data_IF_823944839683
#
_entry.id   IF_823944839683
#
_cell.length_a   1.000
_cell.length_b   1.000
_cell.length_c   1.000
_cell.angle_alpha   90.00
_cell.angle_beta   90.00
_cell.angle_gamma   90.00
#
_symmetry.space_group_name_H-M   'P 1'
#
loop_
_entity.id
_entity.type
_entity.pdbx_description
1 polymer ?
#
# COMPACT_ATOMS: atom_id res chain seq x y z
N UNK A 1 -4.56 35.25 -34.70
CA UNK A 1 -4.33 33.88 -34.30
C UNK A 1 -4.53 34.05 -32.82
N UNK A 2 -6.09 33.80 -32.83
CA UNK A 2 -6.74 33.76 -31.31
C UNK A 2 -6.08 32.21 -30.70
N UNK A 3 -5.28 33.08 -29.31
CA UNK A 3 -5.09 31.72 -27.89
C UNK A 3 -6.35 31.77 -27.35
N UNK A 4 -6.57 30.49 -27.46
CA UNK A 4 -7.69 30.21 -26.04
C UNK A 4 -7.10 30.21 -24.89
N UNK A 5 -7.75 30.99 -23.94
CA UNK A 5 -7.53 31.65 -22.66
C UNK A 5 -8.30 30.75 -21.79
N UNK A 6 -7.55 30.08 -20.34
CA UNK A 6 -8.16 28.76 -19.84
C UNK A 6 -8.05 29.59 -18.17
N UNK A 7 -8.99 29.18 -17.49
CA UNK A 7 -9.42 30.26 -16.62
C UNK A 7 -8.42 29.32 -15.07
N UNK A 8 -8.07 29.79 -13.88
CA UNK A 8 -7.80 29.06 -12.82
C UNK A 8 -8.26 28.11 -11.74
N UNK A 9 -7.89 27.16 -11.75
CA UNK A 9 -8.95 26.00 -10.72
C UNK A 9 -9.11 26.60 -8.90
N UNK A 10 -10.11 26.78 -9.14
CA UNK A 10 -10.53 27.48 -7.44
C UNK A 10 -10.34 26.22 -6.43
N UNK A 11 -9.53 27.00 -5.09
CA UNK A 11 -9.43 26.05 -3.88
C UNK A 11 -10.59 26.47 -2.96
N UNK A 12 -10.65 24.93 -2.52
CA UNK A 12 -11.96 25.65 -1.74
C UNK A 12 -11.43 25.88 -0.10
N UNK A 13 -12.54 26.61 0.73
CA UNK A 13 -12.34 26.70 2.07
C UNK A 13 -11.83 26.22 3.28
N UNK A 14 -11.11 27.03 4.35
CA UNK A 14 -10.05 26.89 5.14
C UNK A 14 -10.99 26.33 6.53
N UNK A 15 -10.78 25.42 6.92
CA UNK A 15 -11.70 24.85 8.27
C UNK A 15 -10.42 24.46 9.39
N UNK A 16 -10.46 25.99 9.71
CA UNK A 16 -9.78 26.32 11.49
C UNK A 16 -11.23 26.74 12.29
N UNK A 17 -10.99 25.72 13.60
CA UNK A 17 -11.33 25.95 14.73
C UNK A 17 -12.96 26.25 15.46
N UNK A 18 -13.58 25.18 16.10
CA UNK A 18 -14.62 25.59 17.24
C UNK A 18 -13.85 24.76 17.87
N UNK A 19 -13.74 25.35 19.75
CA UNK A 19 -13.68 24.78 20.93
C UNK A 19 -15.15 23.93 21.63
N UNK A 20 -14.94 23.06 21.95
CA UNK A 20 -16.00 22.56 22.82
C UNK A 20 -15.06 22.14 24.09
N UNK A 21 -15.87 22.88 25.25
CA UNK A 21 -15.59 22.20 26.42
C UNK A 21 -16.28 20.82 27.09
N UNK A 22 -15.99 20.35 27.72
CA UNK A 22 -16.66 19.40 28.65
C UNK A 22 -16.77 18.29 28.69
N UNK A 23 -15.75 17.71 29.32
CA UNK A 23 -15.60 15.85 30.03
C UNK A 23 -16.55 15.30 30.41
N UNK A 24 -17.66 14.79 30.44
CA UNK A 24 -17.41 13.51 32.05
C UNK A 24 -17.38 12.12 31.12
N UNK A 25 -16.58 11.39 32.63
CA UNK A 25 -16.49 10.15 32.61
C UNK A 25 -17.25 9.47 32.88
N UNK A 26 -17.30 7.87 31.97
CA UNK A 26 -17.74 6.63 33.04
C UNK A 26 -17.16 5.56 31.94
N UNK A 27 -16.39 4.26 32.44
CA UNK A 27 -15.96 3.38 32.45
C UNK A 27 -17.57 2.08 32.10
N UNK A 28 -17.02 1.17 31.32
CA UNK A 28 -17.57 0.09 31.61
C UNK A 28 -17.69 -1.00 30.38
N UNK A 29 -16.69 -2.35 29.83
CA UNK A 29 -17.18 -3.36 29.49
C UNK A 29 -17.69 -3.78 28.10
N UNK A 30 -16.69 -4.13 27.33
CA UNK A 30 -17.02 -5.15 26.67
C UNK A 30 -17.87 -5.40 25.00
N UNK A 31 -16.94 -6.02 23.88
CA UNK A 31 -17.50 -6.77 23.44
C UNK A 31 -18.68 -6.68 22.17
N UNK A 32 -18.22 -6.07 21.17
CA UNK A 32 -18.57 -6.43 20.03
C UNK A 32 -18.01 -5.56 18.54
N UNK A 33 -17.24 -6.80 17.68
CA UNK A 33 -16.58 -6.21 17.18
C UNK A 33 -17.12 -5.67 15.93
N UNK A 34 -17.43 -4.90 15.63
CA UNK A 34 -18.20 -3.90 14.45
C UNK A 34 -16.86 -3.69 13.20
N UNK A 35 -16.72 -4.82 12.60
CA UNK A 35 -15.93 -4.69 11.52
C UNK A 35 -16.32 -3.87 10.33
N UNK A 36 -16.16 -2.48 10.34
CA UNK A 36 -16.69 -1.64 9.31
C UNK A 36 -15.87 -0.30 9.45
N UNK A 37 -14.91 -0.24 9.23
CA UNK A 37 -14.08 1.18 8.81
C UNK A 37 -13.11 1.02 8.19
N UNK A 38 -13.41 0.60 6.39
CA UNK A 38 -12.34 1.13 5.69
C UNK A 38 -11.99 2.54 5.71
N UNK A 39 -10.98 3.13 5.91
CA UNK A 39 -10.86 4.54 5.66
C UNK A 39 -9.23 4.82 6.51
N UNK A 40 -8.18 5.28 6.27
CA UNK A 40 -7.22 5.39 5.33
C UNK A 40 -5.63 5.05 6.47
N UNK A 41 -5.29 3.43 6.40
CA UNK A 41 -3.76 3.41 6.59
C UNK A 41 -3.20 3.70 6.33
N UNK A 42 -3.16 4.62 4.91
CA UNK A 42 -1.42 4.74 4.10
C UNK A 42 -0.99 5.57 4.68
N UNK A 43 -1.29 6.26 5.68
CA UNK A 43 -0.68 7.65 6.13
C UNK A 43 0.69 7.46 7.73
N UNK A 44 0.03 6.50 8.40
CA UNK A 44 0.77 5.97 9.82
C UNK A 44 1.99 5.38 9.56
N UNK A 45 2.66 5.14 8.07
CA UNK A 45 3.95 4.44 8.10
C UNK A 45 5.07 5.27 8.09
N UNK A 46 5.40 6.55 7.31
CA UNK A 46 6.23 7.44 7.07
C UNK A 46 7.52 7.82 7.90
N UNK A 47 7.36 7.58 8.94
CA UNK A 47 8.35 7.93 10.28
C UNK A 47 8.50 6.55 11.21
N UNK A 48 8.28 5.46 10.73
CA UNK A 48 8.51 4.03 11.48
C UNK A 48 9.93 3.55 11.08
N UNK A 49 10.76 3.65 9.95
CA UNK A 49 11.78 2.86 9.94
C UNK A 49 12.30 4.20 8.63
N UNK A 50 13.89 3.69 8.09
CA UNK A 50 15.01 4.93 7.77
C UNK A 50 15.73 3.26 6.79
N UNK A 51 15.75 3.88 5.17
CA UNK A 51 16.10 2.64 4.60
C UNK A 51 17.11 3.52 3.77
N UNK A 52 18.37 2.82 3.72
CA UNK A 52 19.26 3.24 2.51
C UNK A 52 19.23 1.56 1.44
N UNK A 53 20.31 2.95 0.17
CA UNK A 53 19.97 2.13 -0.84
C UNK A 53 21.70 2.28 -1.40
N UNK A 54 21.90 1.29 -1.77
CA UNK A 54 23.44 0.83 -2.77
C UNK A 54 23.01 -0.04 -3.90
N UNK A 55 24.01 0.35 -4.29
CA UNK A 55 24.09 -0.55 -6.28
C UNK A 55 25.39 -1.68 -6.30
N UNK A 56 25.37 -2.31 -6.39
CA UNK A 56 26.55 -3.33 -6.48
C UNK A 56 26.81 -3.02 -7.69
N UNK A 57 28.77 -3.12 -7.85
CA UNK A 57 29.14 -3.32 -8.62
C UNK A 57 30.47 -4.57 -8.42
N UNK A 58 30.41 -5.52 -9.22
CA UNK A 58 31.27 -6.33 -8.91
C UNK A 58 31.42 -6.49 -6.74
N UNK A 59 32.39 -6.25 -6.80
CA UNK A 59 32.23 -6.36 -5.38
C UNK A 59 32.39 -5.16 -4.10
N UNK A 60 32.12 -4.13 -4.84
CA UNK A 60 31.89 -2.96 -4.46
C UNK A 60 30.50 -2.16 -4.13
N UNK A 61 30.19 -2.56 -2.90
CA UNK A 61 28.87 -1.13 -2.50
C UNK A 61 28.43 -0.02 -2.67
N UNK A 62 28.15 1.05 -3.21
CA UNK A 62 27.95 2.48 -3.55
C UNK A 62 26.62 3.08 -3.23
N UNK A 63 26.47 4.00 -2.22
CA UNK A 63 25.37 4.41 -1.81
C UNK A 63 25.01 5.21 -2.75
N UNK A 64 23.86 5.00 -2.91
CA UNK A 64 23.22 5.79 -3.87
C UNK A 64 21.56 6.33 -3.04
N UNK A 65 20.76 7.47 -3.68
CA UNK A 65 19.87 8.16 -3.03
C UNK A 65 18.64 7.08 -4.09
N UNK A 66 17.32 7.33 -3.55
CA UNK A 66 16.13 6.71 -3.98
C UNK A 66 16.01 6.57 -5.45
N UNK A 67 16.12 8.11 -6.07
CA UNK A 67 15.66 8.22 -7.19
C UNK A 67 17.13 7.70 -8.30
N UNK A 68 18.12 7.68 -8.13
CA UNK A 68 19.03 6.90 -8.67
C UNK A 68 19.17 5.49 -8.79
N UNK A 69 18.91 4.75 -7.36
CA UNK A 69 18.05 3.58 -7.59
C UNK A 69 17.47 3.00 -8.31
N UNK A 70 16.27 4.03 -8.17
CA UNK A 70 15.10 3.36 -9.29
C UNK A 70 15.43 3.68 -10.55
N UNK A 71 16.10 4.36 -11.54
CA UNK A 71 16.49 4.95 -12.73
C UNK A 71 17.52 3.83 -12.92
N UNK A 72 18.23 3.31 -12.28
CA UNK A 72 19.65 2.68 -12.36
C UNK A 72 18.90 1.18 -12.78
N UNK A 73 18.07 0.68 -12.11
CA UNK A 73 17.54 -0.66 -11.48
C UNK A 73 16.26 -0.62 -12.60
N UNK A 74 15.30 0.38 -13.14
CA UNK A 74 14.28 0.49 -13.65
C UNK A 74 12.88 0.07 -13.39
N UNK A 75 13.07 0.78 -12.04
CA UNK A 75 11.78 0.00 -11.41
C UNK A 75 11.04 1.56 -10.84
N UNK A 76 9.90 1.63 -11.07
CA UNK A 76 9.08 2.48 -10.39
C UNK A 76 8.78 2.85 -8.59
N UNK A 77 8.91 4.18 -8.18
CA UNK A 77 8.74 4.50 -7.25
C UNK A 77 8.17 3.61 -6.19
N UNK A 78 7.08 3.59 -6.96
CA UNK A 78 5.87 2.69 -5.95
C UNK A 78 6.18 0.95 -5.88
N UNK A 79 7.15 0.82 -6.69
CA UNK A 79 7.74 -0.86 -6.28
C UNK A 79 8.84 -0.48 -5.30
N UNK A 80 9.15 0.54 -5.02
CA UNK A 80 10.03 0.77 -3.88
C UNK A 80 9.05 0.79 -2.56
N UNK A 81 8.10 1.60 -2.74
CA UNK A 81 7.14 1.59 -1.73
C UNK A 81 6.40 0.50 -1.25
N UNK A 82 6.14 -0.57 -2.33
CA UNK A 82 5.71 -2.18 -1.45
C UNK A 82 6.79 -2.33 -0.98
N UNK A 83 8.26 -2.61 -1.53
CA UNK A 83 9.42 -3.59 -0.47
C UNK A 83 9.56 -2.89 0.78
N UNK A 84 9.26 -1.51 1.66
CA UNK A 84 9.30 -0.85 2.20
C UNK A 84 8.29 -1.33 3.12
N UNK A 85 6.87 -1.43 2.69
CA UNK A 85 5.58 -1.79 3.22
C UNK A 85 6.14 -2.87 3.86
N UNK A 86 6.43 -4.50 2.96
CA UNK A 86 6.49 -5.42 2.77
C UNK A 86 7.68 -5.97 4.10
N UNK A 87 8.38 -5.04 3.88
CA UNK A 87 9.97 -5.67 5.05
C UNK A 87 9.41 -4.68 5.85
N UNK A 88 9.08 -4.26 6.15
CA UNK A 88 8.17 -2.78 7.62
C UNK A 88 7.16 -4.06 7.98
N UNK A 89 6.61 -4.82 7.40
CA UNK A 89 5.19 -5.42 8.33
C UNK A 89 6.07 -6.97 8.33
N UNK A 90 6.66 -7.71 7.28
CA UNK A 90 6.93 -8.89 7.47
C UNK A 90 8.67 -9.40 7.95
N UNK A 91 9.28 -8.14 7.32
CA UNK A 91 10.84 -8.16 7.33
C UNK A 91 11.31 -9.59 6.22
N UNK A 92 9.98 -9.54 5.07
CA UNK A 92 10.79 -10.11 4.14
C UNK A 92 10.77 -9.54 2.61
N UNK A 93 11.01 -9.59 1.85
CA UNK A 93 10.74 -9.02 0.29
C UNK A 93 9.07 -9.47 -0.06
N UNK A 94 8.45 -9.06 -0.65
CA UNK A 94 7.03 -9.03 -0.84
C UNK A 94 7.35 -10.23 -1.85
N UNK A 95 6.35 -11.79 -1.48
CA UNK A 95 6.40 -12.74 -2.74
C UNK A 95 6.39 -12.34 -3.68
N UNK A 96 6.39 -12.98 -5.35
CA UNK A 96 5.22 -12.63 -6.32
C UNK A 96 4.39 -13.33 -6.53
N UNK A 97 2.82 -12.66 -6.73
CA UNK A 97 1.58 -13.10 -6.60
C UNK A 97 1.30 -13.56 -8.18
N UNK A 98 1.92 -13.32 -9.50
CA UNK A 98 1.54 -13.50 -10.52
C UNK A 98 1.29 -15.35 -10.99
N UNK A 99 -0.10 -15.51 -11.73
CA UNK A 99 -0.46 -16.70 -12.05
C UNK A 99 -1.07 -17.37 -10.46
N UNK A 100 -1.49 -16.24 -9.53
CA UNK A 100 -2.60 -16.55 -8.22
C UNK A 100 -3.94 -16.71 -9.00
N UNK A 101 -4.85 -17.44 -9.35
CA UNK A 101 -5.79 -17.40 -9.39
C UNK A 101 -6.94 -17.44 -7.72
N UNK A 102 -6.85 -17.40 -6.98
CA UNK A 102 -7.41 -17.75 -6.09
C UNK A 102 -8.58 -16.62 -5.48
N UNK A 103 -7.63 -15.26 -6.20
CA UNK A 103 -9.53 -14.01 -6.03
C UNK A 103 -10.00 -13.69 -7.33
N UNK A 104 -9.55 -14.56 -7.87
CA UNK A 104 -10.56 -14.60 -9.02
C UNK A 104 -12.07 -14.75 -9.04
N UNK A 105 -13.00 -13.95 -9.18
CA UNK A 105 -14.59 -14.00 -8.67
C UNK A 105 -15.26 -14.94 -9.22
N UNK A 106 -14.81 -15.67 -10.36
CA UNK A 106 -14.63 -17.13 -11.54
C UNK A 106 -13.86 -18.16 -10.89
N UNK A 107 -13.55 -18.23 -10.05
CA UNK A 107 -12.98 -19.26 -9.52
C UNK A 107 -13.40 -20.78 -9.55
N UNK A 108 -13.16 -21.54 -10.17
CA UNK A 108 -13.69 -23.41 -10.28
C UNK A 108 -14.05 -23.62 -8.93
N UNK A 109 -15.02 -23.78 -8.50
CA UNK A 109 -15.37 -24.60 -7.02
C UNK A 109 -14.57 -25.53 -7.15
N UNK A 110 -14.00 -26.23 -5.75
CA UNK A 110 -12.94 -27.18 -5.48
C UNK A 110 -13.62 -28.48 -5.50
N UNK A 111 -15.21 -28.75 -5.37
CA UNK A 111 -15.78 -29.99 -5.96
C UNK A 111 -15.69 -30.08 -7.12
N UNK A 112 -15.74 -29.07 -8.39
CA UNK A 112 -15.74 -29.63 -9.52
C UNK A 112 -14.24 -29.59 -10.11
N UNK A 113 -13.55 -29.37 -9.40
CA UNK A 113 -11.64 -29.73 -9.65
C UNK A 113 -11.41 -31.04 -9.23
N UNK A 114 -12.34 -31.56 -7.92
CA UNK A 114 -12.48 -32.82 -7.55
C UNK A 114 -12.39 -34.19 -8.69
N UNK A 115 -13.88 -33.64 -8.84
CA UNK A 115 -14.58 -34.73 -10.02
C UNK A 115 -14.02 -34.70 -11.30
N UNK A 116 -13.50 -33.54 -12.26
CA UNK A 116 -12.46 -33.68 -13.20
C UNK A 116 -11.17 -34.20 -13.23
N UNK A 117 -10.66 -34.25 -11.42
CA UNK A 117 -9.62 -35.11 -11.61
C UNK A 117 -9.62 -36.50 -11.28
N UNK A 118 -10.66 -36.92 -10.76
CA UNK A 118 -11.39 -38.26 -10.89
C UNK A 118 -11.54 -38.41 -11.78
N UNK A 119 -11.95 -37.80 -13.12
CA UNK A 119 -12.59 -38.56 -14.34
C UNK A 119 -11.28 -38.62 -15.14
N UNK A 120 -10.19 -37.55 -15.23
CA UNK A 120 -9.11 -38.17 -16.19
C UNK A 120 -8.46 -39.27 -15.91
N UNK A 121 -8.29 -39.69 -14.41
CA UNK A 121 -7.42 -40.96 -13.90
C UNK A 121 -7.96 -42.12 -14.62
#
# INVERSE_FOLDING_TARGET
MKGKHIPPRETGPDCSRVHHQDVPENEENNADANINAEEPLLRKYQHQASYFYKIRNDENEIPVCTKAFCSLHGISQERVRRIKKALFQTGESPRDLRGRHDNRLRKTETGTLVAVRNHIK
#
